data_IF_798207479496
#
_entry.id   IF_798207479496
#
_cell.length_a   1.000
_cell.length_b   1.000
_cell.length_c   1.000
_cell.angle_alpha   90.00
_cell.angle_beta   90.00
_cell.angle_gamma   90.00
#
_symmetry.space_group_name_H-M   'P 1'
#
loop_
_entity.id
_entity.type
_entity.pdbx_description
1 polymer ?
#
# COMPACT_ATOMS: atom_id res chain seq x y z
N UNK A 1 13.85 10.80 -1.76
CA UNK A 1 13.10 12.45 -2.31
C UNK A 1 12.13 12.13 -2.64
N UNK A 2 11.16 11.09 -2.49
CA UNK A 2 10.10 10.33 -2.54
C UNK A 2 9.07 10.50 -1.51
N UNK A 3 9.13 10.45 -0.23
CA UNK A 3 8.15 10.66 0.46
C UNK A 3 7.11 11.60 1.06
N UNK A 4 7.42 12.49 0.47
CA UNK A 4 6.72 13.76 0.87
C UNK A 4 5.38 13.90 0.56
N UNK A 5 4.97 12.35 -1.25
CA UNK A 5 3.65 13.06 -1.59
C UNK A 5 2.39 12.76 -0.77
N UNK A 6 2.72 11.36 0.23
CA UNK A 6 1.60 11.20 0.51
C UNK A 6 1.31 11.91 1.58
N UNK A 7 1.88 13.01 2.24
CA UNK A 7 1.35 13.89 2.92
C UNK A 7 0.09 14.87 2.81
N UNK A 8 -0.02 15.31 1.27
CA UNK A 8 -0.16 16.20 0.31
C UNK A 8 -1.76 15.11 0.03
N UNK A 9 -1.92 14.03 -0.23
CA UNK A 9 -3.24 13.18 -0.42
C UNK A 9 -3.93 12.39 0.64
N UNK A 10 -4.15 13.02 2.00
CA UNK A 10 -4.60 12.30 2.92
C UNK A 10 -5.73 13.13 3.01
N UNK A 11 -6.84 13.37 2.27
CA UNK A 11 -7.84 13.54 2.07
C UNK A 11 -8.68 12.65 1.16
N UNK A 12 -8.36 11.25 0.79
CA UNK A 12 -8.39 10.52 -0.44
C UNK A 12 -8.54 9.30 0.56
N UNK A 13 -7.86 9.19 1.29
CA UNK A 13 -7.78 7.68 2.28
C UNK A 13 -7.78 7.70 3.38
N UNK A 14 -8.56 6.92 4.11
CA UNK A 14 -9.09 6.85 5.54
C UNK A 14 -7.94 6.27 6.71
N UNK A 15 -7.33 5.57 5.91
CA UNK A 15 -5.86 5.05 6.62
C UNK A 15 -4.91 4.82 6.22
N UNK A 16 -3.51 4.82 6.16
CA UNK A 16 -2.07 4.67 5.64
C UNK A 16 -1.32 3.91 6.45
N UNK A 17 -1.31 2.60 5.59
CA UNK A 17 -0.17 1.51 6.87
C UNK A 17 1.10 1.47 6.00
N UNK A 18 2.23 1.34 6.45
CA UNK A 18 3.47 1.01 6.11
C UNK A 18 3.61 -0.37 6.37
N UNK A 19 3.96 -1.38 5.70
CA UNK A 19 4.16 -2.57 5.62
C UNK A 19 6.04 -2.55 5.18
N UNK A 20 6.93 -3.30 6.12
CA UNK A 20 8.34 -3.33 5.54
C UNK A 20 8.39 -5.15 6.01
N UNK A 21 9.41 -5.45 5.52
CA UNK A 21 10.05 -6.40 5.79
C UNK A 21 11.02 -6.40 6.58
N UNK A 22 12.12 -7.88 6.91
CA UNK A 22 12.51 -8.23 8.03
C UNK A 22 14.07 -7.74 8.00
N UNK A 23 14.49 -6.77 6.64
CA UNK A 23 15.53 -6.45 6.00
C UNK A 23 15.43 -4.89 6.52
N UNK A 24 14.63 -4.22 7.04
CA UNK A 24 14.49 -2.82 7.72
C UNK A 24 14.50 -2.95 9.15
N UNK A 25 15.53 -2.18 9.93
CA UNK A 25 14.97 -2.09 10.99
C UNK A 25 13.29 -1.48 11.71
N UNK A 26 12.88 -1.53 12.62
CA UNK A 26 11.52 -1.13 13.03
C UNK A 26 11.96 0.26 12.98
N UNK A 27 13.35 0.60 13.86
CA UNK A 27 13.43 2.23 13.94
C UNK A 27 13.38 2.64 12.82
N UNK A 28 13.87 2.28 11.43
CA UNK A 28 14.10 3.33 10.63
C UNK A 28 12.91 3.13 9.79
N UNK A 29 11.77 2.30 9.50
CA UNK A 29 10.57 2.29 9.17
C UNK A 29 9.79 3.18 10.12
N UNK A 30 9.85 3.43 11.31
CA UNK A 30 8.88 4.22 12.10
C UNK A 30 9.38 5.89 11.57
N UNK A 31 10.66 5.95 11.76
CA UNK A 31 11.24 7.29 11.27
C UNK A 31 10.86 7.95 10.10
N UNK A 32 10.88 6.91 8.73
CA UNK A 32 10.22 7.28 7.41
C UNK A 32 8.54 7.37 7.18
N UNK A 33 8.39 6.27 8.64
CA UNK A 33 6.46 6.57 8.45
C UNK A 33 5.96 7.61 8.98
N UNK A 34 6.56 8.55 10.16
CA UNK A 34 6.31 9.49 10.68
C UNK A 34 6.77 10.90 9.56
N UNK A 35 7.53 10.53 8.48
CA UNK A 35 7.65 11.41 7.51
C UNK A 35 6.95 11.43 6.65
N UNK A 36 6.22 10.16 6.31
CA UNK A 36 5.22 10.21 5.19
C UNK A 36 4.11 10.36 5.52
N UNK A 37 3.56 10.49 6.86
CA UNK A 37 2.45 10.52 7.49
C UNK A 37 1.41 9.83 7.50
N UNK A 38 1.70 8.38 7.94
CA UNK A 38 1.40 7.47 7.58
C UNK A 38 0.36 6.82 9.45
N UNK A 39 -0.89 6.51 9.27
CA UNK A 39 -1.50 5.94 10.17
C UNK A 39 -1.28 4.85 11.14
N UNK A 40 -0.05 3.80 10.75
CA UNK A 40 0.12 2.52 11.30
C UNK A 40 1.45 2.51 10.52
N UNK A 41 2.24 1.21 10.89
CA UNK A 41 3.83 0.62 10.66
C UNK A 41 3.94 -0.66 11.10
N UNK A 42 3.55 -1.58 9.68
CA UNK A 42 4.47 -2.95 10.58
C UNK A 42 5.14 -3.58 10.09
N UNK A 43 6.52 -3.13 10.89
CA UNK A 43 7.72 -3.38 10.42
C UNK A 43 8.01 -4.85 11.22
N UNK A 44 9.01 -5.72 9.86
CA UNK A 44 10.20 -6.71 10.45
C UNK A 44 8.49 -8.28 10.21
N UNK A 45 7.51 -7.58 8.95
CA UNK A 45 6.61 -8.68 8.48
C UNK A 45 7.60 -9.88 7.87
N UNK A 46 7.43 -10.93 7.88
CA UNK A 46 7.22 -12.02 6.75
C UNK A 46 6.54 -11.82 5.19
N UNK A 47 7.17 -12.55 4.41
CA UNK A 47 5.70 -12.48 3.20
C UNK A 47 4.74 -12.97 3.39
N UNK A 48 4.44 -13.85 4.51
CA UNK A 48 2.93 -14.87 4.78
C UNK A 48 2.34 -13.60 5.66
N UNK A 49 2.80 -13.16 6.36
CA UNK A 49 2.34 -12.67 7.44
C UNK A 49 1.98 -10.69 6.80
N UNK A 50 2.56 -10.53 5.69
CA UNK A 50 2.00 -9.40 4.91
C UNK A 50 0.59 -9.69 4.34
N UNK A 51 0.24 -10.94 4.06
CA UNK A 51 -1.17 -10.83 3.17
C UNK A 51 -2.15 -11.30 4.06
N UNK A 52 -2.54 -11.84 5.17
CA UNK A 52 -3.74 -11.49 6.60
C UNK A 52 -4.31 -10.13 6.75
N UNK A 53 -3.37 -9.15 6.95
CA UNK A 53 -3.93 -7.46 7.63
C UNK A 53 -4.56 -7.07 6.03
N UNK A 54 -4.57 -7.92 4.83
CA UNK A 54 -5.01 -6.88 3.51
C UNK A 54 -6.35 -7.65 3.69
N UNK A 55 -6.46 -8.84 3.83
CA UNK A 55 -7.91 -9.38 4.01
C UNK A 55 -8.78 -8.90 5.00
N UNK A 56 -8.11 -8.59 6.09
CA UNK A 56 -9.31 -7.98 7.01
C UNK A 56 -9.34 -6.23 6.63
N UNK A 57 -8.25 -5.82 6.15
CA UNK A 57 -8.56 -4.40 5.41
C UNK A 57 -9.60 -4.16 4.24
N UNK A 58 -9.87 -5.47 3.64
CA UNK A 58 -10.88 -5.80 2.22
C UNK A 58 -12.01 -5.63 3.22
N UNK A 59 -12.27 -6.71 4.26
CA UNK A 59 -13.72 -6.61 4.82
C UNK A 59 -13.87 -5.39 5.56
N UNK A 60 -12.68 -4.67 6.01
CA UNK A 60 -13.37 -3.28 6.71
C UNK A 60 -13.72 -1.89 5.72
N UNK A 61 -12.83 -2.25 5.08
CA UNK A 61 -12.83 -0.44 3.62
C UNK A 61 -13.31 -0.66 2.21
N UNK A 62 -13.66 -2.14 2.58
CA UNK A 62 -14.05 -2.39 0.50
C UNK A 62 -13.27 -2.35 -0.45
N UNK A 63 -11.97 -1.06 -0.04
CA UNK A 63 -11.26 -0.82 -0.95
C UNK A 63 -9.88 -0.47 -0.44
N UNK A 64 -8.64 -1.30 -0.92
CA UNK A 64 -7.23 -1.22 -0.32
C UNK A 64 -6.39 -1.06 -1.83
N UNK A 65 -5.45 -0.23 -1.71
CA UNK A 65 -4.79 0.49 -2.69
C UNK A 65 -3.52 0.25 -1.90
N UNK A 66 -2.63 -0.72 -2.57
CA UNK A 66 -0.89 -1.04 -2.19
C UNK A 66 -0.18 -0.72 -3.16
N UNK A 67 0.98 -0.33 -2.77
CA UNK A 67 2.25 0.26 -3.69
C UNK A 67 3.46 -0.25 -3.07
N UNK A 68 4.30 -1.07 -3.96
CA UNK A 68 5.27 -1.61 -3.70
C UNK A 68 6.25 -1.87 -4.36
N UNK A 69 7.26 -2.70 -4.71
CA UNK A 69 8.57 -2.92 -5.47
C UNK A 69 7.80 -4.01 -6.69
N UNK A 70 7.07 -4.64 -6.20
CA UNK A 70 6.15 -5.66 -7.77
C UNK A 70 6.39 -7.07 -7.50
N UNK A 71 7.88 -7.15 -6.62
CA UNK A 71 8.46 -8.30 -6.49
C UNK A 71 8.07 -9.39 -4.88
N UNK A 72 8.83 -8.28 -4.36
CA UNK A 72 8.08 -8.91 -2.56
C UNK A 72 6.58 -8.65 -2.52
N UNK A 73 6.00 -7.67 -2.50
CA UNK A 73 4.84 -7.14 -2.34
C UNK A 73 3.76 -7.68 -3.41
N UNK A 74 4.08 -8.55 -4.33
CA UNK A 74 3.48 -9.49 -5.68
C UNK A 74 1.71 -9.91 -4.76
N UNK A 75 2.02 -11.13 -4.09
CA UNK A 75 0.97 -11.23 -3.27
C UNK A 75 -0.23 -10.62 -2.86
N UNK A 76 0.48 -9.87 -2.38
CA UNK A 76 -0.28 -8.24 -1.79
C UNK A 76 -1.58 -7.91 -2.40
N UNK A 77 -0.39 -7.60 -3.99
CA UNK A 77 -0.93 -6.34 -4.60
C UNK A 77 -2.26 -7.44 -5.61
N UNK A 78 -1.65 -8.81 -5.49
CA UNK A 78 -3.09 -9.95 -6.44
C UNK A 78 -4.24 -9.45 -5.31
N UNK A 79 -4.48 -9.15 -4.09
CA UNK A 79 -5.49 -9.11 -3.25
C UNK A 79 -5.80 -7.49 -2.96
N UNK A 80 -5.43 -6.50 -3.23
CA UNK A 80 -5.78 -5.24 -3.31
C UNK A 80 -6.77 -5.10 -4.71
N UNK A 81 -7.64 -3.63 -4.40
CA UNK A 81 -8.64 -3.46 -5.53
C UNK A 81 -7.45 -2.66 -6.61
N UNK A 82 -6.28 -2.09 -5.69
CA UNK A 82 -5.40 -1.14 -6.84
C UNK A 82 -4.25 -1.53 -6.40
N UNK A 83 -2.79 -2.04 -7.63
CA UNK A 83 -1.56 -2.69 -7.12
C UNK A 83 -0.89 -1.45 -8.34
N UNK A 84 -0.30 -0.58 -7.53
CA UNK A 84 0.71 -0.06 -8.01
C UNK A 84 2.49 -0.59 -7.57
N UNK A 85 2.77 -0.97 -8.63
CA UNK A 85 4.14 -1.27 -8.73
C UNK A 85 5.17 -0.42 -9.48
N UNK A 86 6.19 0.28 -8.16
CA UNK A 86 7.21 0.54 -8.41
C UNK A 86 8.50 0.16 -8.62
N UNK A 87 9.19 -0.20 -9.77
CA UNK A 87 10.20 -0.77 -10.12
C UNK A 87 11.21 0.20 -10.36
N UNK A 88 12.51 -0.29 -10.06
CA UNK A 88 13.57 0.60 -10.27
C UNK A 88 14.14 1.28 -11.09
N UNK A 89 13.42 0.99 -12.73
CA UNK A 89 13.65 1.84 -13.90
C UNK A 89 13.09 2.55 -15.01
N UNK A 90 11.80 2.06 -14.51
CA UNK A 90 10.50 2.80 -15.82
C UNK A 90 9.80 2.33 -15.77
N UNK A 91 8.48 3.47 -15.56
CA UNK A 91 7.12 3.17 -15.55
C UNK A 91 6.10 2.48 -14.66
N UNK A 92 5.58 3.48 -13.63
CA UNK A 92 4.44 2.51 -12.69
C UNK A 92 3.79 2.14 -13.11
N UNK A 93 3.63 0.24 -13.02
CA UNK A 93 2.92 -0.65 -13.81
C UNK A 93 1.67 -0.28 -12.67
N UNK A 94 0.39 0.16 -13.38
CA UNK A 94 -0.81 -0.31 -12.57
C UNK A 94 -1.73 -1.16 -12.99
N UNK A 95 -2.01 -2.14 -11.81
CA UNK A 95 -2.69 -3.64 -11.94
C UNK A 95 -4.29 -2.96 -11.41
N UNK A 96 -4.88 -2.92 -12.23
CA UNK A 96 -6.32 -2.47 -12.07
C UNK A 96 -6.90 -3.94 -11.72
N UNK A 97 -7.66 -4.57 -10.57
CA UNK A 97 -8.59 -5.57 -10.82
C UNK A 97 -10.16 -5.31 -10.45
N UNK A 98 -10.78 -6.09 -11.79
CA UNK A 98 -12.44 -5.60 -11.71
C UNK A 98 -12.69 -6.75 -10.64
N UNK A 99 -13.08 -5.64 -9.58
CA UNK A 99 -14.04 -5.80 -8.47
C UNK A 99 -14.94 -5.22 -8.36
N UNK A 100 -16.14 -6.12 -8.61
CA UNK A 100 -17.41 -6.08 -8.44
C UNK A 100 -18.11 -4.41 -8.40
N UNK A 101 -19.05 -4.42 -9.71
CA UNK A 101 -20.35 -3.83 -10.36
C UNK A 101 -21.11 -3.06 -9.55
N UNK A 102 -19.99 -1.48 -9.01
CA UNK A 102 -20.61 -0.95 -8.73
C UNK A 102 -19.56 1.13 -9.47
N UNK A 103 -20.13 1.29 -10.46
CA UNK A 103 -19.24 2.32 -11.24
C UNK A 103 -18.89 3.57 -10.51
N UNK A 104 -17.52 3.35 -10.01
CA UNK A 104 -17.01 4.60 -9.88
C UNK A 104 -16.66 5.50 -10.51
N UNK A 105 -18.22 6.61 -10.60
CA UNK A 105 -18.53 7.84 -11.05
C UNK A 105 -17.67 9.29 -10.79
N UNK A 106 -15.83 8.75 -11.53
CA UNK A 106 -15.57 10.28 -11.12
C UNK A 106 -15.79 11.29 -11.79
N UNK A 107 -16.63 12.08 -10.60
CA UNK A 107 -16.64 13.50 -10.88
C UNK A 107 -15.57 13.97 -11.48
N UNK A 108 -15.06 14.76 -12.38
CA UNK A 108 -14.48 15.92 -12.48
C UNK A 108 -15.11 17.48 -12.03
#
# INVERSE_FOLDING_TARGET
MQLQQFKHCTCWHKKVVIISGRQFSARTVNAIAKQAGSDEVLADQLPEDKVEPFALWLLEYKHVKVVGDGGNDAPAMAIASIGIALWAVLVPMLLLKPQTSHAFRMGF
#
